data_IF_969434666093
#
_entry.id   IF_969434666093
#
_cell.length_a   1.000
_cell.length_b   1.000
_cell.length_c   1.000
_cell.angle_alpha   90.00
_cell.angle_beta   90.00
_cell.angle_gamma   90.00
#
_symmetry.space_group_name_H-M   'P 1'
#
loop_
_entity.id
_entity.type
_entity.pdbx_description
1 polymer ?
#
# COMPACT_ATOMS: atom_id res chain seq x y z
N UNK A 1 7.90 -1.09 -27.68
CA UNK A 1 8.26 -1.69 -26.79
C UNK A 1 9.36 -2.40 -27.45
N UNK A 2 11.08 -2.59 -27.10
CA UNK A 2 11.77 -3.23 -27.47
C UNK A 2 11.60 -4.66 -26.99
N UNK A 3 12.72 -5.47 -28.21
CA UNK A 3 12.24 -6.90 -27.98
C UNK A 3 12.85 -7.68 -26.38
N UNK A 4 13.77 -6.54 -25.79
CA UNK A 4 14.36 -6.91 -24.21
C UNK A 4 12.93 -6.57 -22.87
N UNK A 5 12.46 -5.51 -23.51
CA UNK A 5 11.47 -5.07 -22.69
C UNK A 5 10.38 -6.04 -22.57
N UNK A 6 9.94 -6.63 -24.02
CA UNK A 6 8.76 -8.05 -23.90
C UNK A 6 9.48 -9.00 -23.24
N UNK A 7 11.04 -9.31 -23.51
CA UNK A 7 10.76 -10.58 -22.40
C UNK A 7 11.57 -10.21 -20.83
N UNK A 8 11.71 -9.30 -20.96
CA UNK A 8 11.24 -8.87 -19.55
C UNK A 8 9.97 -8.52 -18.69
N UNK A 9 8.98 -8.57 -19.41
CA UNK A 9 7.84 -8.03 -18.88
C UNK A 9 7.09 -9.67 -18.53
N UNK A 10 7.47 -10.66 -20.12
CA UNK A 10 6.95 -12.05 -19.55
C UNK A 10 7.42 -12.34 -18.67
N UNK A 11 9.33 -12.70 -18.29
CA UNK A 11 9.32 -13.17 -17.37
C UNK A 11 9.08 -12.92 -15.78
N UNK A 12 8.53 -11.25 -15.74
CA UNK A 12 8.16 -10.81 -14.59
C UNK A 12 6.67 -11.07 -14.14
N UNK A 13 6.13 -11.36 -15.72
CA UNK A 13 4.63 -11.91 -15.08
C UNK A 13 4.40 -13.40 -14.86
N UNK A 14 5.65 -13.99 -15.73
CA UNK A 14 5.68 -15.09 -15.33
C UNK A 14 5.98 -15.58 -13.56
N UNK A 15 6.88 -15.12 -13.23
CA UNK A 15 6.91 -15.28 -11.89
C UNK A 15 6.03 -14.56 -10.74
N UNK A 16 5.78 -13.72 -11.12
CA UNK A 16 4.10 -12.80 -10.66
C UNK A 16 2.83 -13.85 -10.28
N UNK A 17 3.09 -15.30 -11.56
CA UNK A 17 1.90 -16.02 -11.95
C UNK A 17 2.10 -16.65 -10.44
N UNK A 18 3.21 -17.80 -10.41
CA UNK A 18 3.72 -18.38 -9.90
C UNK A 18 3.45 -17.79 -8.43
N UNK A 19 4.12 -16.76 -8.19
CA UNK A 19 3.78 -16.17 -6.58
C UNK A 19 2.37 -15.84 -6.44
N UNK A 20 1.71 -16.41 -7.46
CA UNK A 20 0.00 -15.71 -6.90
C UNK A 20 -0.78 -16.35 -5.93
N UNK A 21 -1.05 -15.94 -4.73
CA UNK A 21 -1.64 -16.32 -3.70
C UNK A 21 -3.34 -16.35 -3.91
N UNK A 22 -4.30 -17.56 -3.77
CA UNK A 22 -5.54 -17.96 -4.04
C UNK A 22 -6.30 -18.88 -3.20
N UNK A 23 -6.21 -17.88 -1.81
CA UNK A 23 -6.76 -18.84 -0.49
C UNK A 23 -7.55 -17.81 0.22
N UNK A 24 -8.70 -18.12 0.91
CA UNK A 24 -9.60 -17.23 1.85
C UNK A 24 -8.68 -17.06 2.99
N UNK A 25 -8.36 -15.92 3.22
CA UNK A 25 -7.28 -15.65 4.72
C UNK A 25 -8.45 -15.76 5.71
N UNK A 26 -9.75 -16.24 5.78
CA UNK A 26 -10.77 -16.83 6.78
C UNK A 26 -10.99 -17.99 6.65
N UNK A 27 -10.05 -18.78 6.07
CA UNK A 27 -9.87 -20.45 5.57
C UNK A 27 -10.62 -21.08 7.03
N UNK A 28 -9.42 -20.70 8.18
CA UNK A 28 -9.61 -21.75 9.52
C UNK A 28 -10.69 -21.14 10.44
N UNK A 29 -11.81 -20.63 9.41
CA UNK A 29 -12.53 -20.06 10.83
C UNK A 29 -13.89 -21.01 10.92
N UNK A 30 -14.34 -20.84 12.60
CA UNK A 30 -15.21 -21.95 12.84
C UNK A 30 -16.49 -21.43 12.59
N UNK A 31 -16.78 -20.25 12.81
CA UNK A 31 -17.82 -19.98 12.89
C UNK A 31 -18.96 -19.71 11.53
N UNK A 32 -18.05 -19.19 10.39
CA UNK A 32 -18.50 -19.27 8.78
C UNK A 32 -17.83 -19.76 8.58
N UNK A 33 -18.02 -21.16 8.07
CA UNK A 33 -17.09 -22.50 7.20
C UNK A 33 -17.08 -21.71 5.94
N UNK A 34 -15.92 -21.84 5.38
CA UNK A 34 -15.20 -21.32 3.86
C UNK A 34 -15.91 -21.59 2.84
N UNK A 35 -16.38 -21.22 1.81
CA UNK A 35 -17.04 -21.78 0.82
C UNK A 35 -16.27 -22.60 -0.12
N UNK A 36 -15.20 -21.88 0.38
CA UNK A 36 -13.94 -22.59 -1.01
C UNK A 36 -13.50 -22.04 -2.26
N UNK A 37 -14.68 -20.78 -2.87
CA UNK A 37 -14.94 -19.76 -3.55
C UNK A 37 -14.23 -19.22 -4.02
N UNK A 38 -13.38 -19.03 -4.00
CA UNK A 38 -11.92 -17.85 -4.41
C UNK A 38 -12.86 -16.54 -5.09
N UNK A 39 -12.72 -15.80 -4.97
CA UNK A 39 -13.24 -14.45 -5.30
C UNK A 39 -12.00 -13.34 -6.14
N UNK A 40 -12.34 -12.17 -6.82
CA UNK A 40 -11.65 -11.00 -6.94
C UNK A 40 -12.19 -10.42 -6.21
N UNK A 41 -12.22 -10.52 -4.62
CA UNK A 41 -12.46 -9.01 -3.88
C UNK A 41 -11.96 -7.76 -3.74
N UNK A 42 -12.63 -6.68 -3.33
CA UNK A 42 -12.24 -5.35 -3.76
C UNK A 42 -11.92 -4.66 -2.25
N UNK A 43 -10.61 -4.21 -2.65
CA UNK A 43 -10.26 -3.41 -1.39
C UNK A 43 -10.40 -2.20 -1.15
N UNK A 44 -11.31 -1.53 -2.21
CA UNK A 44 -12.16 0.16 -2.27
C UNK A 44 -13.64 -0.58 -3.09
N UNK A 45 -14.72 0.30 -2.57
CA UNK A 45 -15.62 -0.48 -3.02
C UNK A 45 -15.94 -0.58 -4.58
N UNK A 46 -16.07 -1.34 -5.22
CA UNK A 46 -16.97 -0.96 -6.49
C UNK A 46 -17.68 -0.51 -6.95
N UNK A 47 -18.76 -0.79 -6.35
CA UNK A 47 -20.41 0.05 -6.67
C UNK A 47 -20.52 0.91 -6.25
N UNK A 48 -19.83 1.30 -5.24
CA UNK A 48 -20.03 2.67 -4.25
C UNK A 48 -18.91 3.98 -4.68
N UNK A 49 -17.64 3.42 -3.94
CA UNK A 49 -16.83 4.64 -4.39
C UNK A 49 -16.16 4.60 -5.77
N UNK A 50 -15.35 3.78 -6.34
CA UNK A 50 -14.78 3.61 -7.52
C UNK A 50 -15.97 3.88 -8.75
N UNK A 51 -17.21 3.31 -8.70
CA UNK A 51 -18.23 3.97 -9.94
C UNK A 51 -18.16 5.56 -9.14
N UNK A 52 -17.85 5.92 -8.31
CA UNK A 52 -18.44 7.57 -8.25
C UNK A 52 -16.98 8.26 -8.63
N UNK A 53 -16.00 7.48 -8.60
CA UNK A 53 -14.79 8.04 -8.80
C UNK A 53 -14.28 8.24 -10.52
N UNK A 54 -14.91 6.95 -11.35
CA UNK A 54 -14.42 6.59 -12.40
C UNK A 54 -15.19 7.74 -13.38
N UNK A 55 -14.66 7.98 -14.32
CA UNK A 55 -15.16 9.00 -15.96
C UNK A 55 -16.51 8.07 -16.30
N UNK A 56 -18.06 8.90 -16.42
CA UNK A 56 -18.77 8.37 -16.82
C UNK A 56 -19.29 8.48 -18.24
N UNK A 57 -18.25 9.08 -19.13
CA UNK A 57 -18.47 9.00 -20.18
C UNK A 57 -17.15 9.34 -21.26
N UNK A 58 -17.02 9.01 -22.50
CA UNK A 58 -16.18 9.11 -23.52
C UNK A 58 -15.41 7.55 -23.62
N UNK A 59 -14.04 7.43 -23.87
CA UNK A 59 -13.07 6.63 -24.68
C UNK A 59 -12.73 5.85 -23.06
N UNK A 60 -12.75 6.71 -21.85
CA UNK A 60 -12.39 6.18 -20.55
C UNK A 60 -13.65 6.07 -19.53
N UNK A 61 -15.02 5.45 -19.96
CA UNK A 61 -16.34 5.35 -19.37
C UNK A 61 -15.42 4.23 -18.37
N UNK A 62 -15.57 4.20 -17.10
CA UNK A 62 -15.71 3.22 -16.27
C UNK A 62 -14.12 2.71 -15.78
N UNK A 63 -13.46 3.69 -16.26
CA UNK A 63 -11.98 3.88 -15.75
C UNK A 63 -11.58 4.96 -14.47
N UNK A 64 -10.45 4.58 -13.74
CA UNK A 64 -10.02 5.15 -12.56
C UNK A 64 -8.61 5.08 -13.28
N UNK A 65 -7.70 6.54 -13.02
CA UNK A 65 -6.06 6.64 -12.80
C UNK A 65 -5.77 5.80 -11.36
N UNK A 66 -4.80 5.58 -11.59
CA UNK A 66 -4.11 5.00 -10.63
C UNK A 66 -2.26 5.56 -10.73
N UNK A 67 -1.99 5.30 -9.73
CA UNK A 67 -0.11 5.66 -9.61
C UNK A 67 0.05 4.27 -9.66
N UNK A 68 1.49 4.26 -10.47
CA UNK A 68 2.40 3.13 -10.92
C UNK A 68 3.41 3.13 -10.91
N UNK A 69 4.50 2.50 -11.34
CA UNK A 69 5.24 2.77 -12.00
C UNK A 69 5.93 1.70 -13.47
N UNK A 70 6.20 2.25 -14.71
CA UNK A 70 6.35 1.78 -16.30
C UNK A 70 7.87 1.71 -16.16
N UNK A 71 8.55 0.59 -16.59
CA UNK A 71 10.20 0.54 -17.62
C UNK A 71 10.48 1.71 -18.51
N UNK A 72 11.51 2.41 -17.85
CA UNK A 72 12.06 3.78 -19.11
C UNK A 72 12.12 2.87 -20.32
N UNK A 73 11.86 4.25 -21.00
CA UNK A 73 12.44 4.05 -22.90
C UNK A 73 14.36 2.86 -22.75
N UNK A 74 15.43 3.24 -22.15
CA UNK A 74 15.92 2.37 -21.89
C UNK A 74 16.47 1.49 -20.96
N UNK A 75 15.53 0.72 -20.41
CA UNK A 75 15.36 -0.21 -19.57
C UNK A 75 16.29 -0.01 -18.13
N UNK A 76 16.86 1.07 -18.04
CA UNK A 76 17.76 1.42 -16.96
C UNK A 76 16.63 1.77 -15.25
N UNK A 77 15.95 2.58 -15.55
CA UNK A 77 15.35 2.79 -14.41
C UNK A 77 13.37 2.34 -14.97
N UNK A 78 12.85 2.25 -13.58
CA UNK A 78 11.29 2.04 -13.28
C UNK A 78 11.04 3.70 -12.95
N UNK A 79 10.11 4.53 -13.99
CA UNK A 79 9.21 5.56 -13.73
C UNK A 79 7.98 5.75 -13.98
N UNK A 80 7.88 6.70 -12.46
CA UNK A 80 6.15 6.76 -12.32
C UNK A 80 5.21 7.35 -12.76
N UNK A 81 4.29 6.76 -12.95
CA UNK A 81 2.78 7.14 -13.94
C UNK A 81 1.79 7.04 -13.78
N UNK A 82 0.56 7.73 -14.04
CA UNK A 82 -1.09 7.51 -13.84
C UNK A 82 -1.04 6.86 -15.04
N UNK A 83 -1.70 5.54 -14.79
CA UNK A 83 -1.59 4.54 -15.31
C UNK A 83 -3.34 4.42 -15.42
N UNK A 84 -4.26 3.85 -16.19
CA UNK A 84 -5.82 3.91 -16.56
C UNK A 84 -5.94 2.43 -16.63
N UNK A 85 -7.02 2.36 -15.36
CA UNK A 85 -7.58 1.05 -15.26
C UNK A 85 -8.83 1.00 -15.13
N UNK A 86 -9.59 -0.44 -15.29
CA UNK A 86 -10.58 -0.22 -15.24
C UNK A 86 -10.91 -1.03 -14.01
N UNK A 87 -12.48 -0.19 -13.46
CA UNK A 87 -12.64 -0.20 -11.82
C UNK A 87 -13.11 -1.96 -11.47
N UNK A 88 -13.66 -2.91 -12.42
CA UNK A 88 -13.29 -4.18 -12.01
C UNK A 88 -12.28 -4.75 -11.90
N UNK A 89 -11.08 -4.36 -12.29
CA UNK A 89 -9.90 -5.10 -12.66
C UNK A 89 -9.05 -4.21 -11.02
N UNK A 90 -9.38 -2.98 -11.40
CA UNK A 90 -8.45 -2.13 -10.23
C UNK A 90 -9.09 -2.52 -8.83
N UNK A 91 -7.58 -2.46 -7.42
CA UNK A 91 -7.87 -2.81 -6.78
C UNK A 91 -8.59 -4.82 -5.91
N UNK A 92 -8.71 -5.23 -6.70
CA UNK A 92 -8.61 -6.46 -6.39
C UNK A 92 -8.17 -7.51 -6.24
N UNK A 93 -8.59 -8.77 -5.15
CA UNK A 93 -7.59 -9.30 -4.69
C UNK A 93 -7.75 -10.84 -4.60
N UNK A 94 -7.13 -11.84 -4.38
CA UNK A 94 -8.02 -13.30 -4.07
C UNK A 94 -7.88 -13.88 -2.76
N UNK A 95 -7.66 -13.09 -1.66
CA UNK A 95 -7.68 -13.32 -0.46
C UNK A 95 -9.24 -13.33 0.56
N UNK A 96 -10.13 -13.55 -0.66
CA UNK A 96 -11.58 -14.48 0.46
C UNK A 96 -11.97 -15.37 -0.27
N UNK A 97 -13.37 -15.94 0.28
CA UNK A 97 -14.06 -16.73 -0.71
C UNK A 97 -15.36 -15.66 -0.97
N UNK A 98 -16.34 -15.94 -1.28
CA UNK A 98 -17.83 -15.38 -1.63
C UNK A 98 -18.45 -15.35 -0.84
N UNK A 99 -18.28 -15.98 -0.04
CA UNK A 99 -19.03 -16.52 1.31
C UNK A 99 -18.28 -15.21 2.66
N UNK A 100 -17.20 -15.42 3.21
CA UNK A 100 -16.67 -14.51 3.65
C UNK A 100 -16.53 -13.15 3.63
N UNK A 101 -16.43 -13.02 2.25
CA UNK A 101 -16.28 -11.22 1.23
C UNK A 101 -17.76 -11.00 1.96
N UNK A 102 -19.12 -11.26 0.97
CA UNK A 102 -20.10 -10.68 1.37
C UNK A 102 -20.52 -10.71 2.84
N UNK A 103 -19.94 -11.78 4.08
CA UNK A 103 -20.65 -11.81 5.36
C UNK A 103 -19.67 -10.78 6.31
N UNK A 104 -18.46 -10.70 6.21
CA UNK A 104 -17.51 -9.02 6.59
C UNK A 104 -17.98 -8.27 6.29
N UNK A 105 -18.14 -8.18 4.97
CA UNK A 105 -18.14 -6.63 4.46
C UNK A 105 -19.54 -5.72 3.75
N UNK A 106 -20.75 -6.43 3.94
CA UNK A 106 -21.84 -6.18 3.63
C UNK A 106 -22.10 -5.13 4.49
N UNK A 107 -21.58 -5.03 5.73
CA UNK A 107 -22.33 -3.76 6.72
C UNK A 107 -21.57 -2.10 5.85
N UNK A 108 -20.73 -2.43 4.94
CA UNK A 108 -20.22 -1.20 4.42
C UNK A 108 -20.39 -1.25 3.32
N UNK A 109 -20.82 -2.39 2.44
CA UNK A 109 -21.65 -2.37 1.01
C UNK A 109 -22.42 -1.66 0.93
N UNK A 110 -23.84 -2.29 1.74
CA UNK A 110 -24.79 -1.87 1.13
C UNK A 110 -25.43 -0.75 2.62
N UNK A 111 -24.76 -0.47 3.21
CA UNK A 111 -25.48 0.94 4.17
C UNK A 111 -24.82 2.15 4.15
N UNK A 112 -25.35 3.30 3.55
CA UNK A 112 -24.41 4.32 3.25
C UNK A 112 -23.12 4.84 5.03
N UNK A 113 -22.24 5.09 4.59
CA UNK A 113 -21.12 5.08 6.03
C UNK A 113 -21.79 6.86 6.62
N UNK A 114 -21.82 6.57 7.89
CA UNK A 114 -22.06 7.00 8.98
C UNK A 114 -21.20 6.82 10.41
N UNK A 115 -20.02 6.78 9.94
CA UNK A 115 -19.00 6.87 10.73
C UNK A 115 -19.30 5.90 12.71
N UNK A 116 -20.19 4.74 11.83
CA UNK A 116 -20.17 3.94 13.28
C UNK A 116 -18.80 2.90 13.34
N UNK A 117 -18.41 2.47 14.60
CA UNK A 117 -17.76 2.05 15.06
C UNK A 117 -17.44 0.47 14.34
N UNK A 118 -18.26 0.26 14.08
CA UNK A 118 -18.58 -1.08 13.36
C UNK A 118 -18.18 -0.78 11.80
N UNK A 119 -18.61 0.24 11.07
CA UNK A 119 -18.01 0.51 10.07
C UNK A 119 -16.64 1.08 9.52
N UNK A 120 -15.95 1.67 10.60
CA UNK A 120 -14.70 1.73 10.83
C UNK A 120 -13.69 0.86 11.00
N UNK A 121 -14.18 -0.05 12.02
CA UNK A 121 -13.04 -1.53 12.12
C UNK A 121 -13.76 -2.26 11.09
N UNK A 122 -14.83 -2.07 10.32
CA UNK A 122 -14.64 -3.26 8.44
C UNK A 122 -13.69 -2.51 7.60
N UNK A 123 -13.46 -1.60 7.46
CA UNK A 123 -12.55 -0.76 6.90
C UNK A 123 -11.13 -0.39 7.20
N UNK A 124 -10.83 -0.76 8.09
CA UNK A 124 -9.36 -0.92 9.23
C UNK A 124 -9.36 -2.59 8.47
N UNK A 125 -9.92 -3.62 8.61
CA UNK A 125 -10.00 -4.76 8.16
C UNK A 125 -9.80 -5.33 6.59
N UNK A 126 -10.15 -4.55 6.16
CA UNK A 126 -10.14 -4.62 4.60
C UNK A 126 -8.79 -3.71 4.02
N UNK A 127 -8.49 -2.86 4.55
CA UNK A 127 -7.41 -2.52 4.52
C UNK A 127 -5.92 -3.22 4.79
N UNK A 128 -5.99 -3.95 5.73
CA UNK A 128 -4.72 -4.82 6.71
C UNK A 128 -5.06 -6.27 6.08
N UNK A 129 -6.59 -6.98 5.82
CA UNK A 129 -6.23 -7.82 5.37
C UNK A 129 -5.74 -7.73 3.37
N UNK A 130 -5.88 -6.31 2.86
CA UNK A 130 -5.59 -6.45 1.50
C UNK A 130 -3.75 -6.55 1.13
N UNK A 131 -3.54 -5.79 2.85
CA UNK A 131 -2.23 -5.52 2.75
C UNK A 131 -1.33 -6.98 3.15
N UNK A 132 -2.05 -7.36 3.76
CA UNK A 132 -1.43 -9.38 4.40
C UNK A 132 -1.33 -10.30 2.94
N UNK A 133 -2.52 -10.08 1.88
CA UNK A 133 -2.49 -10.75 0.81
C UNK A 133 -1.38 -10.42 0.09
N UNK A 134 -0.77 -9.12 -0.31
CA UNK A 134 0.48 -8.19 -0.58
C UNK A 134 1.34 -8.68 -0.38
N UNK A 135 1.48 -8.67 1.29
CA UNK A 135 2.93 -9.28 1.75
C UNK A 135 2.80 -10.68 1.54
N UNK A 136 2.34 -11.80 1.46
CA UNK A 136 1.59 -13.13 1.66
C UNK A 136 2.43 -13.63 -0.32
N UNK A 137 1.99 -12.69 -0.91
CA UNK A 137 2.25 -12.68 -2.32
C UNK A 137 3.99 -12.03 -2.75
N UNK A 138 4.28 -11.33 -1.69
CA UNK A 138 5.13 -10.58 -1.90
C UNK A 138 6.60 -11.60 -1.24
N UNK A 139 6.38 -12.39 0.17
CA UNK A 139 7.28 -13.58 0.24
C UNK A 139 7.51 -14.98 -0.88
N UNK A 140 6.43 -14.77 -1.28
CA UNK A 140 6.24 -15.70 -2.54
C UNK A 140 6.68 -15.76 -3.30
N UNK A 141 6.84 -14.38 -3.92
CA UNK A 141 7.81 -13.93 -4.94
C UNK A 141 9.32 -13.93 -4.77
N UNK A 142 9.57 -13.93 -3.60
CA UNK A 142 10.89 -14.10 -3.03
C UNK A 142 11.31 -15.48 -2.88
N UNK A 143 10.31 -16.70 -2.86
CA UNK A 143 10.43 -17.83 -3.07
C UNK A 143 10.77 -18.35 -4.12
N UNK A 144 10.23 -17.91 -5.37
CA UNK A 144 10.16 -18.16 -6.56
C UNK A 144 11.38 -17.17 -7.02
N UNK A 145 12.11 -16.49 -6.77
CA UNK A 145 12.82 -15.64 -6.95
C UNK A 145 14.57 -16.56 -6.98
N UNK A 146 14.34 -16.85 -5.90
CA UNK A 146 15.27 -17.47 -5.24
C UNK A 146 15.83 -19.21 -5.45
N UNK A 147 14.41 -20.13 -5.96
CA UNK A 147 14.26 -21.20 -5.59
C UNK A 147 15.03 -22.28 -4.74
N UNK A 148 15.83 -22.80 -5.29
CA UNK A 148 16.68 -23.60 -4.48
C UNK A 148 17.90 -23.26 -3.79
N UNK A 149 18.27 -21.93 -3.77
CA UNK A 149 18.91 -20.77 -3.19
C UNK A 149 18.33 -20.01 -2.02
N UNK A 150 17.31 -20.29 -1.63
CA UNK A 150 16.38 -20.07 -0.43
C UNK A 150 17.16 -20.17 1.08
N UNK A 151 17.77 -20.85 1.45
CA UNK A 151 18.71 -21.72 2.04
C UNK A 151 19.94 -22.14 1.89
N UNK A 152 20.52 -21.22 0.90
CA UNK A 152 22.10 -21.05 0.47
C UNK A 152 22.41 -19.74 1.11
N UNK A 153 23.19 -19.70 1.88
CA UNK A 153 24.41 -18.71 2.21
C UNK A 153 25.56 -18.87 1.52
N UNK A 154 24.81 -17.95 0.16
CA UNK A 154 26.00 -17.71 -0.89
C UNK A 154 26.33 -16.28 -1.03
N UNK A 155 26.18 -15.65 0.38
CA UNK A 155 26.64 -14.77 0.29
C UNK A 155 27.58 -14.18 2.19
N UNK A 156 28.06 -15.14 2.54
CA UNK A 156 28.80 -14.86 3.93
C UNK A 156 29.31 -13.64 4.57
N UNK A 157 29.66 -13.59 5.56
CA UNK A 157 30.11 -11.90 6.30
C UNK A 157 31.29 -11.72 5.97
N UNK A 158 32.44 -12.91 5.22
CA UNK A 158 33.39 -12.21 4.78
C UNK A 158 33.42 -11.14 3.70
N UNK A 159 32.00 -12.09 2.59
CA UNK A 159 31.62 -11.10 1.25
C UNK A 159 31.34 -9.76 1.72
N UNK A 160 30.42 -10.19 3.17
CA UNK A 160 30.08 -8.69 3.05
C UNK A 160 30.53 -7.50 3.65
N UNK A 161 31.34 -8.06 3.90
CA UNK A 161 32.88 -7.01 4.47
C UNK A 161 33.71 -6.27 3.46
N UNK A 162 34.27 -7.19 2.39
CA UNK A 162 34.90 -7.02 1.64
C UNK A 162 34.47 -6.38 -0.24
N UNK A 163 32.75 -6.83 -0.34
CA UNK A 163 32.43 -6.44 -1.58
C UNK A 163 32.61 -5.12 -1.49
N UNK A 164 32.15 -4.02 -0.17
CA UNK A 164 32.28 -2.61 -0.98
C UNK A 164 34.05 -1.93 -1.27
N UNK A 165 34.76 -2.62 -0.64
CA UNK A 165 36.34 -2.28 -1.41
C UNK A 165 36.53 -2.73 -2.49
N UNK A 166 36.11 -4.21 -2.72
CA UNK A 166 36.26 -4.77 -4.17
C UNK A 166 35.09 -3.40 -5.28
N UNK A 167 34.13 -3.09 -4.83
CA UNK A 167 33.61 -2.20 -5.17
C UNK A 167 34.11 -0.85 -5.65
N UNK A 168 34.84 -0.57 -4.66
CA UNK A 168 35.36 0.66 -4.95
C UNK A 168 36.75 0.66 -5.69
N UNK A 169 37.19 -0.30 -5.69
CA UNK A 169 38.32 -0.95 -6.87
C UNK A 169 39.76 -1.02 -5.60
N UNK A 170 39.64 -0.79 -4.21
CA UNK A 170 40.66 -1.22 -3.43
C UNK A 170 41.00 -2.16 -3.46
N UNK A 171 40.60 -3.05 -3.37
CA UNK A 171 40.51 -4.91 -3.43
C UNK A 171 40.37 -5.14 -4.81
N UNK A 172 41.04 -5.90 -5.96
CA UNK A 172 41.21 -6.31 -6.84
C UNK A 172 41.01 -8.28 -6.55
N UNK A 173 39.48 -8.58 -7.37
CA UNK A 173 39.59 -10.16 -7.40
C UNK A 173 39.48 -10.61 -9.28
N UNK A 174 38.87 -11.78 -9.58
CA UNK A 174 39.05 -12.41 -10.70
C UNK A 174 37.72 -12.10 -10.86
N UNK A 175 36.83 -11.60 -12.09
CA UNK A 175 35.60 -11.51 -12.64
C UNK A 175 34.88 -12.33 -12.34
N UNK A 176 35.35 -13.96 -12.45
CA UNK A 176 34.08 -14.52 -11.73
C UNK A 176 33.71 -14.81 -10.34
N UNK A 177 35.30 -14.49 -9.60
CA UNK A 177 34.23 -14.11 -8.01
C UNK A 177 34.05 -12.81 -8.12
N UNK A 178 33.77 -11.53 -8.73
CA UNK A 178 33.16 -10.17 -8.47
C UNK A 178 31.66 -10.72 -9.16
N UNK A 179 31.08 -11.47 -9.89
CA UNK A 179 30.44 -11.90 -10.21
C UNK A 179 29.34 -12.42 -9.60
N UNK A 180 30.03 -13.57 -8.88
CA UNK A 180 29.54 -14.76 -7.84
C UNK A 180 29.16 -13.61 -6.44
N UNK A 181 30.11 -12.92 -6.35
CA UNK A 181 29.79 -11.78 -5.08
C UNK A 181 28.20 -11.19 -5.33
N UNK A 182 28.46 -10.46 -6.39
CA UNK A 182 27.07 -9.78 -6.67
C UNK A 182 26.15 -10.44 -7.31
N UNK A 183 26.11 -11.38 -7.30
CA UNK A 183 24.92 -12.45 -7.07
C UNK A 183 24.66 -13.06 -5.75
N UNK A 184 25.59 -13.21 -5.23
CA UNK A 184 25.49 -13.52 -3.79
C UNK A 184 24.56 -12.65 -2.74
N UNK A 185 24.93 -11.20 -3.05
CA UNK A 185 24.73 -9.73 -2.80
C UNK A 185 23.25 -9.79 -3.01
N UNK A 186 22.89 -9.72 -4.28
CA UNK A 186 21.02 -9.72 -4.52
C UNK A 186 20.19 -11.22 -4.33
N UNK A 187 20.94 -12.46 -3.82
CA UNK A 187 20.20 -13.05 -3.35
C UNK A 187 20.18 -12.99 -1.96
N UNK A 188 20.94 -12.45 -0.99
CA UNK A 188 21.01 -12.15 0.13
C UNK A 188 20.12 -10.69 0.57
N UNK A 189 19.74 -10.02 -0.26
CA UNK A 189 18.94 -8.67 -0.55
C UNK A 189 17.66 -9.45 -0.24
N UNK A 190 17.21 -10.48 -1.12
CA UNK A 190 15.75 -10.95 -1.60
C UNK A 190 15.51 -12.10 -0.21
N UNK A 191 16.41 -12.80 0.39
CA UNK A 191 16.65 -13.47 1.73
C UNK A 191 16.08 -12.27 3.04
N UNK A 192 16.81 -11.11 2.98
CA UNK A 192 16.49 -10.43 3.83
C UNK A 192 14.59 -9.49 3.76
N UNK A 193 14.76 -9.50 2.65
CA UNK A 193 13.27 -9.03 2.47
C UNK A 193 12.17 -10.18 2.66
N UNK A 194 12.36 -11.73 2.22
CA UNK A 194 11.99 -12.93 2.84
C UNK A 194 11.80 -12.27 4.07
N UNK A 195 12.41 -12.49 4.77
CA UNK A 195 12.42 -12.69 6.34
C UNK A 195 11.59 -11.69 7.05
N UNK A 196 11.85 -10.21 6.58
CA UNK A 196 11.09 -9.22 6.83
C UNK A 196 9.34 -9.53 6.60
N UNK A 197 9.11 -10.51 5.37
CA UNK A 197 7.99 -10.56 4.60
C UNK A 197 7.17 -11.47 6.05
N UNK A 198 7.69 -12.60 6.79
CA UNK A 198 7.75 -12.92 7.51
C UNK A 198 7.43 -12.34 9.49
N UNK A 199 7.75 -11.08 9.43
CA UNK A 199 7.41 -10.06 10.56
C UNK A 199 6.29 -9.23 10.51
N UNK A 200 5.87 -9.00 9.19
CA UNK A 200 4.80 -8.11 8.74
C UNK A 200 3.71 -9.07 8.32
N UNK A 201 3.86 -10.52 8.20
CA UNK A 201 2.80 -11.79 7.92
C UNK A 201 1.99 -11.41 9.57
N UNK A 202 3.08 -12.05 10.32
CA UNK A 202 2.29 -12.45 11.82
C UNK A 202 2.07 -10.65 12.35
N UNK A 203 2.14 -9.79 12.08
CA UNK A 203 1.80 -8.53 12.66
C UNK A 203 0.21 -8.32 11.81
N UNK A 204 0.07 -8.87 10.83
CA UNK A 204 -1.24 -8.38 9.98
C UNK A 204 -1.60 -9.56 10.28
N UNK A 205 -1.46 -10.72 10.86
CA UNK A 205 -2.29 -11.78 11.01
C UNK A 205 -3.22 -11.26 12.40
N UNK A 206 -2.58 -10.53 13.28
CA UNK A 206 -3.19 -10.33 14.53
C UNK A 206 -3.47 -9.32 14.65
N UNK A 207 -3.25 -7.87 13.51
CA UNK A 207 -3.96 -7.07 13.09
C UNK A 207 -5.91 -7.45 12.72
N UNK A 208 -5.92 -8.68 12.02
CA UNK A 208 -6.96 -8.95 11.30
C UNK A 208 -7.70 -9.82 12.27
N UNK A 209 -7.12 -10.55 13.30
CA UNK A 209 -7.77 -11.57 14.14
C UNK A 209 -8.30 -10.61 15.02
N UNK A 210 -7.58 -9.43 15.44
CA UNK A 210 -8.13 -8.62 16.62
C UNK A 210 -9.40 -7.65 15.58
N UNK A 211 -9.26 -7.39 14.62
CA UNK A 211 -10.17 -6.69 13.97
C UNK A 211 -11.84 -7.04 13.77
N UNK A 212 -11.34 -8.39 13.15
CA UNK A 212 -12.20 -9.40 13.27
C UNK A 212 -12.97 -9.52 15.13
N UNK A 213 -12.49 -10.12 15.80
CA UNK A 213 -12.93 -10.21 16.98
C UNK A 213 -13.94 -8.77 17.19
N UNK A 214 -13.48 -7.69 17.17
CA UNK A 214 -14.20 -6.45 17.29
C UNK A 214 -15.21 -6.10 16.94
N UNK A 215 -14.88 -6.66 15.23
CA UNK A 215 -16.58 -6.35 14.33
C UNK A 215 -17.48 -7.48 14.69
N UNK A 216 -17.35 -8.63 15.88
CA UNK A 216 -18.40 -9.37 15.93
C UNK A 216 -18.45 -8.99 17.53
N UNK A 217 -18.16 -8.92 18.53
CA UNK A 217 -18.65 -8.27 19.83
C UNK A 217 -18.92 -7.01 19.75
N UNK A 218 -18.56 -6.28 18.58
CA UNK A 218 -18.84 -4.94 19.47
C UNK A 218 -18.07 -3.73 20.14
N UNK A 219 -17.02 -4.62 20.64
CA UNK A 219 -15.70 -3.45 21.62
C UNK A 219 -14.48 -3.68 21.26
N UNK A 220 -14.14 -2.20 21.42
CA UNK A 220 -12.51 -1.68 20.89
C UNK A 220 -11.43 -2.56 21.60
N UNK A 221 -11.01 -3.41 21.48
CA UNK A 221 -9.83 -4.26 22.79
C UNK A 221 -8.93 -3.27 22.45
N UNK A 222 -8.02 -3.63 21.14
CA UNK A 222 -6.53 -2.86 20.73
C UNK A 222 -6.54 -1.43 19.90
N UNK A 223 -7.53 -0.72 18.87
CA UNK A 223 -7.61 -0.21 18.08
C UNK A 223 -8.37 1.24 18.14
N UNK A 224 -7.93 2.03 17.75
CA UNK A 224 -8.35 4.11 17.89
C UNK A 224 -8.41 3.81 16.18
N UNK A 225 -9.41 4.87 16.51
CA UNK A 225 -10.18 5.38 14.78
C UNK A 225 -9.75 7.02 15.29
N UNK A 226 -9.34 7.42 14.33
CA UNK A 226 -9.35 9.08 13.99
C UNK A 226 -9.89 9.11 12.69
N UNK A 227 -11.16 9.93 12.88
CA UNK A 227 -11.86 9.83 11.57
C UNK A 227 -12.52 11.37 11.18
N UNK A 228 -12.00 11.73 10.44
CA UNK A 228 -11.92 13.29 9.77
C UNK A 228 -13.17 13.13 8.75
N UNK A 229 -13.64 14.72 8.06
CA UNK A 229 -14.16 14.81 6.83
C UNK A 229 -14.02 16.06 6.22
N UNK A 230 -13.98 15.88 4.95
CA UNK A 230 -13.51 17.24 4.08
C UNK A 230 -14.98 17.43 3.40
N UNK A 231 -15.42 18.82 3.55
CA UNK A 231 -16.45 19.37 2.70
C UNK A 231 -16.46 19.07 1.05
N UNK A 232 -17.01 18.65 0.69
CA UNK A 232 -16.81 18.73 -1.03
C UNK A 232 -16.46 16.60 -1.70
N UNK A 233 -17.64 16.43 -2.06
CA UNK A 233 -16.61 14.94 -3.13
C UNK A 233 -15.56 14.89 -3.71
N UNK A 234 -14.32 14.68 -3.05
CA UNK A 234 -13.09 14.73 -4.08
C UNK A 234 -13.07 13.40 -4.70
N UNK A 235 -12.47 13.20 -6.02
CA UNK A 235 -12.68 12.16 -6.77
C UNK A 235 -11.56 11.27 -6.74
N UNK A 236 -11.00 11.03 -5.23
CA UNK A 236 -9.54 10.42 -4.53
C UNK A 236 -10.23 9.33 -3.65
N UNK A 237 -9.74 7.91 -3.83
CA UNK A 237 -9.79 7.11 -3.18
C UNK A 237 -9.11 6.25 -2.59
N UNK A 238 -8.54 5.54 -1.55
CA UNK A 238 -7.34 4.42 -0.81
C UNK A 238 -8.16 3.88 0.29
N UNK A 239 -7.39 2.75 -0.14
CA UNK A 239 -7.54 1.57 0.69
C UNK A 239 -5.88 0.81 1.28
N UNK A 240 -5.26 1.15 2.46
CA UNK A 240 -3.93 0.76 2.47
C UNK A 240 -3.78 0.74 3.69
N UNK A 241 -2.52 -0.62 4.04
CA UNK A 241 -2.42 -0.72 5.82
C UNK A 241 -0.79 -0.28 5.57
N UNK A 242 0.47 0.64 5.92
CA UNK A 242 1.64 0.82 5.87
C UNK A 242 1.90 1.42 7.44
N UNK A 243 3.33 1.09 7.21
CA UNK A 243 4.02 1.76 8.72
C UNK A 243 4.48 3.68 8.28
N UNK A 244 4.29 4.46 8.85
CA UNK A 244 4.31 5.24 8.90
C UNK A 244 6.07 5.96 9.46
N UNK A 245 7.09 6.02 8.66
CA UNK A 245 8.37 6.33 9.28
C UNK A 245 8.53 7.60 9.47
N UNK A 246 7.64 8.32 8.66
CA UNK A 246 7.58 9.80 8.71
C UNK A 246 5.63 10.42 8.98
N UNK A 247 5.84 11.83 9.49
CA UNK A 247 4.97 12.38 9.72
C UNK A 247 4.22 13.25 8.19
N UNK A 248 3.27 13.96 7.87
CA UNK A 248 2.75 14.77 7.12
C UNK A 248 3.98 15.69 6.52
N UNK A 249 4.67 16.57 7.40
CA UNK A 249 6.00 17.08 7.02
C UNK A 249 7.46 16.95 6.93
N UNK A 250 7.30 15.46 6.89
CA UNK A 250 8.61 14.60 6.45
C UNK A 250 9.70 14.59 8.33
N UNK A 251 8.86 14.76 8.96
CA UNK A 251 9.75 14.49 10.42
C UNK A 251 9.41 13.27 11.25
N UNK A 252 10.51 12.32 10.98
CA UNK A 252 10.38 11.14 11.58
C UNK A 252 10.15 10.62 12.65
N UNK A 253 8.76 10.05 12.63
CA UNK A 253 8.20 9.42 13.88
C UNK A 253 8.24 7.86 13.96
N UNK A 254 9.12 7.37 13.37
CA UNK A 254 9.81 5.68 14.17
C UNK A 254 11.25 6.46 14.09
N UNK A 255 12.33 6.08 15.66
CA UNK A 255 13.36 5.91 15.53
C UNK A 255 13.76 4.72 14.90
N UNK A 256 15.07 5.36 14.59
CA UNK A 256 16.41 4.30 13.66
C UNK A 256 16.45 2.93 14.39
N UNK A 257 16.05 3.01 15.97
CA UNK A 257 16.10 1.71 17.28
C UNK A 257 14.87 1.04 16.54
N UNK A 258 13.68 1.70 16.44
CA UNK A 258 12.25 1.14 16.09
C UNK A 258 12.42 0.25 14.66
N UNK A 259 12.85 1.09 13.97
CA UNK A 259 13.41 0.61 12.41
C UNK A 259 13.73 -0.82 12.77
N UNK A 260 14.90 -0.91 13.16
CA UNK A 260 16.24 -1.82 13.23
C UNK A 260 15.61 -3.34 14.08
N UNK A 261 14.51 -2.85 14.48
CA UNK A 261 13.73 -3.85 15.81
C UNK A 261 12.71 -4.48 14.74
N UNK A 262 11.76 -3.63 13.91
CA UNK A 262 10.86 -3.90 13.06
C UNK A 262 11.36 -5.20 12.19
N UNK A 263 12.20 -4.37 11.69
CA UNK A 263 13.24 -5.29 10.66
C UNK A 263 13.41 -6.71 10.97
N UNK A 264 14.21 -6.83 12.34
CA UNK A 264 14.57 -8.15 12.94
C UNK A 264 13.49 -9.00 13.60
N UNK A 265 12.38 -8.83 13.69
CA UNK A 265 11.40 -9.43 14.63
C UNK A 265 10.11 -8.83 14.45
N UNK A 266 9.06 -9.59 14.56
CA UNK A 266 7.57 -9.25 14.78
C UNK A 266 7.48 -8.53 15.72
N UNK A 267 6.32 -7.69 16.26
CA UNK A 267 6.19 -6.90 17.54
C UNK A 267 5.29 -7.79 18.43
N UNK A 268 5.61 -7.87 19.76
CA UNK A 268 5.19 -8.97 20.81
C UNK A 268 3.66 -8.58 21.36
N UNK A 269 3.28 -7.79 20.69
CA UNK A 269 2.19 -7.15 21.49
C UNK A 269 1.48 -5.99 20.53
N UNK A 270 0.47 -5.83 19.89
CA UNK A 270 -0.49 -4.92 19.58
C UNK A 270 -0.02 -3.75 20.04
N UNK A 271 0.13 -3.21 21.16
CA UNK A 271 0.72 -1.88 21.60
C UNK A 271 2.03 -1.40 21.31
N UNK A 272 2.59 -2.23 20.35
CA UNK A 272 4.03 -2.15 19.77
C UNK A 272 4.03 -2.29 17.98
N UNK A 273 2.88 -2.89 17.50
CA UNK A 273 2.18 -2.96 16.34
C UNK A 273 2.60 -0.75 15.83
N UNK A 274 3.32 -0.75 14.65
CA UNK A 274 3.11 0.58 13.97
C UNK A 274 2.49 0.95 13.13
N UNK A 275 1.70 -0.60 12.25
CA UNK A 275 0.70 -0.05 11.40
C UNK A 275 -0.52 0.85 11.18
N UNK A 276 -0.55 2.00 10.40
CA UNK A 276 -1.79 2.72 10.35
C UNK A 276 -2.20 1.83 8.91
N UNK A 277 -3.99 2.40 9.19
CA UNK A 277 -4.96 1.76 7.98
C UNK A 277 -5.41 2.90 7.86
N UNK A 278 -5.13 3.57 6.43
CA UNK A 278 -5.99 4.52 5.88
C UNK A 278 -6.81 4.58 5.21
N UNK A 279 -8.63 4.49 5.23
CA UNK A 279 -8.79 4.34 4.07
C UNK A 279 -9.06 6.41 4.09
N UNK A 280 -9.17 6.41 2.61
CA UNK A 280 -10.26 7.80 1.78
C UNK A 280 -11.22 7.31 1.26
N UNK A 281 -12.27 7.89 0.57
CA UNK A 281 -12.99 8.04 -0.18
C UNK A 281 -14.45 8.94 -0.38
N UNK A 282 -14.66 9.22 -1.16
CA UNK A 282 -16.19 10.24 -1.44
C UNK A 282 -17.08 9.31 -0.94
N UNK A 283 -18.25 10.21 -0.69
CA UNK A 283 -19.85 9.90 -0.18
C UNK A 283 -20.82 11.03 0.23
N UNK A 284 -21.80 11.30 -0.16
CA UNK A 284 -22.88 12.28 0.37
C UNK A 284 -22.08 13.38 0.23
N UNK A 285 -21.66 14.02 -0.75
CA UNK A 285 -20.84 15.60 -1.24
C UNK A 285 -19.86 15.33 0.11
N UNK A 286 -19.23 14.42 0.54
CA UNK A 286 -18.33 14.69 1.23
C UNK A 286 -17.13 13.72 1.00
N UNK A 287 -15.87 13.89 1.70
CA UNK A 287 -14.75 13.05 1.82
C UNK A 287 -14.51 12.53 3.16
N UNK A 288 -14.64 11.40 3.35
CA UNK A 288 -14.32 10.73 4.14
C UNK A 288 -12.54 10.09 4.57
N UNK A 289 -11.87 10.42 5.85
CA UNK A 289 -11.09 10.13 5.86
C UNK A 289 -10.48 9.07 7.37
N UNK A 290 -10.69 8.17 7.12
CA UNK A 290 -10.51 6.96 8.44
C UNK A 290 -8.69 6.57 8.63
N UNK A 291 -8.38 7.24 9.53
CA UNK A 291 -7.02 6.19 9.99
C UNK A 291 -7.65 5.21 11.08
N UNK A 292 -7.09 4.33 11.03
CA UNK A 292 -6.85 3.30 12.55
C UNK A 292 -5.61 2.90 12.73
N UNK A 293 -5.31 2.64 13.98
CA UNK A 293 -4.19 2.31 14.22
C UNK A 293 -3.99 2.12 16.10
N UNK A 294 -3.21 0.80 15.97
CA UNK A 294 -2.69 0.50 17.64
C UNK A 294 -2.64 1.72 18.38
N UNK A 295 -3.38 1.13 19.60
CA UNK A 295 -3.50 2.27 20.76
C UNK A 295 -2.03 2.73 21.53
N UNK A 296 -1.52 1.90 21.57
CA UNK A 296 0.06 2.09 21.51
C UNK A 296 0.99 2.54 20.71
N UNK A 297 0.58 3.03 19.31
CA UNK A 297 0.81 3.99 18.56
C UNK A 297 1.28 5.55 18.69
N UNK A 298 1.54 6.02 19.85
CA UNK A 298 1.31 7.27 20.65
C UNK A 298 1.71 7.89 19.68
N UNK A 299 3.59 7.72 18.89
CA UNK A 299 4.08 8.71 17.67
C UNK A 299 3.42 8.66 16.60
N UNK A 300 2.58 7.82 16.17
CA UNK A 300 1.69 8.15 15.26
C UNK A 300 0.41 9.31 15.50
N UNK A 301 -0.43 8.82 16.74
CA UNK A 301 -1.10 9.42 17.36
C UNK A 301 -1.14 10.97 17.62
N UNK A 302 0.21 11.73 18.05
CA UNK A 302 0.31 12.96 18.10
C UNK A 302 0.81 13.49 17.15
N UNK A 303 1.18 13.03 16.07
CA UNK A 303 1.49 13.55 14.45
C UNK A 303 -0.14 13.03 14.02
N UNK A 304 -0.99 12.47 13.72
CA UNK A 304 -2.19 13.08 13.36
C UNK A 304 -2.76 13.52 14.04
N UNK A 305 -2.83 13.75 15.17
CA UNK A 305 -3.74 14.98 15.79
C UNK A 305 -3.06 16.68 15.32
N UNK A 306 -1.68 16.70 15.11
CA UNK A 306 -1.37 17.98 14.84
C UNK A 306 -1.75 18.06 13.26
N UNK A 307 -1.92 17.07 12.58
CA UNK A 307 -2.28 17.56 10.80
C UNK A 307 -3.46 17.75 11.04
N UNK A 308 -4.52 17.00 11.78
CA UNK A 308 -6.07 17.62 11.90
C UNK A 308 -6.27 18.86 12.67
N UNK A 309 -5.21 19.58 13.54
CA UNK A 309 -5.20 20.75 14.22
C UNK A 309 -5.20 22.00 12.66
N UNK A 310 -4.44 21.75 11.60
CA UNK A 310 -3.74 22.90 10.48
C UNK A 310 -5.10 23.34 9.87
N UNK A 311 -5.49 24.44 9.37
CA UNK A 311 -5.91 24.84 8.45
C UNK A 311 -6.42 24.11 7.09
N UNK A 312 -7.57 24.21 6.65
CA UNK A 312 -8.37 23.61 5.41
C UNK A 312 -7.41 22.97 4.33
N UNK A 313 -6.21 23.89 3.80
CA UNK A 313 -5.38 23.98 2.69
C UNK A 313 -4.27 23.05 3.51
N UNK A 314 -3.60 23.84 4.35
CA UNK A 314 -2.17 22.85 5.06
C UNK A 314 -3.06 21.02 5.29
N UNK A 315 -4.10 21.11 5.67
CA UNK A 315 -4.67 20.17 6.10
C UNK A 315 -4.78 19.37 4.93
N UNK A 316 -5.29 19.66 3.80
CA UNK A 316 -5.48 18.27 2.49
C UNK A 316 -3.80 18.63 2.13
N UNK A 317 -3.28 19.42 1.81
CA UNK A 317 -1.49 19.36 1.55
C UNK A 317 -1.33 17.83 2.51
N UNK A 318 -1.25 18.00 3.63
CA UNK A 318 -0.73 17.29 5.00
C UNK A 318 -1.32 16.01 4.43
N UNK A 319 -2.43 15.48 4.27
CA UNK A 319 -3.15 14.73 3.90
C UNK A 319 -3.01 13.77 2.09
N UNK A 320 -2.48 14.66 1.21
CA UNK A 320 -1.70 14.59 0.35
C UNK A 320 -0.49 13.92 0.24
N UNK A 321 0.33 14.08 0.70
CA UNK A 321 1.82 14.15 1.06
C UNK A 321 1.80 12.62 2.04
N UNK A 322 0.94 12.50 2.98
CA UNK A 322 0.33 11.00 3.62
C UNK A 322 0.64 10.33 2.43
N UNK A 323 -0.75 10.29 1.91
CA UNK A 323 -1.01 9.45 0.40
C UNK A 323 -0.39 9.45 -0.33
N UNK A 324 0.37 10.28 -0.92
CA UNK A 324 1.55 9.85 -2.01
C UNK A 324 2.86 9.11 -1.80
N UNK A 325 3.04 9.64 -0.11
CA UNK A 325 4.07 8.75 0.12
C UNK A 325 3.84 7.17 0.38
N UNK A 326 2.78 6.72 0.86
CA UNK A 326 2.34 6.06 1.95
C UNK A 326 1.31 4.65 0.99
N UNK A 327 0.13 5.37 -0.03
CA UNK A 327 -0.20 4.85 -0.63
C UNK A 327 -0.74 4.11 -1.65
N UNK A 328 0.23 3.34 -2.35
CA UNK A 328 0.07 2.28 -3.50
C UNK A 328 -1.34 2.38 -4.16
N UNK A 329 -2.01 1.60 -3.25
CA UNK A 329 -3.38 1.54 -3.73
C UNK A 329 -4.35 2.86 -3.27
N UNK A 330 -4.00 3.28 -4.67
CA UNK A 330 -4.84 5.03 -4.69
C UNK A 330 -5.59 4.94 -6.08
N UNK A 331 -6.91 5.33 -6.02
CA UNK A 331 -7.58 5.52 -7.11
C UNK A 331 -8.01 7.05 -7.25
N UNK A 332 -8.05 7.98 -8.58
CA UNK A 332 -8.53 9.14 -9.10
C UNK A 332 -9.10 9.05 -10.02
N UNK A 333 -10.01 10.37 -9.67
CA UNK A 333 -11.16 10.37 -11.28
C UNK A 333 -9.99 11.03 -12.31
N UNK A 334 -10.19 10.17 -13.50
CA UNK A 334 -9.27 10.37 -14.61
C UNK A 334 -9.15 12.15 -15.15
N UNK A 335 -10.73 12.38 -15.39
CA UNK A 335 -11.06 14.30 -15.52
C UNK A 335 -10.99 14.82 -14.19
N UNK A 336 -10.66 14.46 -13.45
CA UNK A 336 -10.87 15.04 -12.21
C UNK A 336 -8.68 15.29 -12.22
N UNK A 337 -8.55 14.93 -12.27
CA UNK A 337 -6.76 14.67 -12.44
C UNK A 337 -6.45 15.52 -13.46
N UNK A 338 -7.46 15.32 -14.81
CA UNK A 338 -6.87 16.33 -15.90
C UNK A 338 -7.02 17.72 -15.89
N UNK A 339 -8.31 18.24 -15.15
CA UNK A 339 -8.94 19.41 -15.04
C UNK A 339 -7.96 20.39 -14.12
N UNK A 340 -7.68 19.82 -13.59
CA UNK A 340 -6.85 20.23 -12.11
C UNK A 340 -5.89 20.23 -12.12
N UNK A 341 -5.17 19.79 -12.80
CA UNK A 341 -3.32 19.46 -12.81
C UNK A 341 -2.58 19.74 -14.09
N UNK A 342 -1.76 20.46 -14.24
CA UNK A 342 -0.91 20.64 -15.58
C UNK A 342 0.02 19.48 -15.31
N UNK A 343 0.23 19.19 -16.64
CA UNK A 343 1.24 18.42 -17.08
C UNK A 343 2.30 18.02 -15.81
N UNK A 344 2.98 19.15 -15.98
CA UNK A 344 4.17 19.25 -15.20
C UNK A 344 3.68 18.65 -13.20
N UNK A 345 2.26 19.44 -13.13
CA UNK A 345 2.05 18.82 -11.45
C UNK A 345 1.83 17.19 -11.65
N UNK A 346 0.99 17.15 -12.23
CA UNK A 346 0.84 15.50 -12.82
C UNK A 346 2.02 14.54 -13.15
N UNK A 347 3.08 14.71 -13.27
CA UNK A 347 4.54 14.82 -13.41
C UNK A 347 4.90 14.40 -12.15
N UNK A 348 5.06 15.66 -11.44
CA UNK A 348 5.51 15.80 -9.94
C UNK A 348 4.95 14.89 -9.06
N UNK A 349 3.94 14.90 -9.43
CA UNK A 349 2.57 13.91 -8.11
C UNK A 349 3.15 12.69 -8.07
N UNK A 350 3.52 12.20 -9.34
CA UNK A 350 4.12 10.95 -9.70
C UNK A 350 5.57 10.63 -9.12
N UNK A 351 6.54 11.64 -9.29
CA UNK A 351 7.88 11.82 -8.68
C UNK A 351 7.81 11.77 -7.52
N UNK A 352 6.55 12.46 -6.64
CA UNK A 352 6.56 12.62 -5.16
C UNK A 352 6.04 10.83 -4.72
N UNK A 353 5.04 10.07 -5.43
CA UNK A 353 4.99 8.88 -5.32
C UNK A 353 6.29 7.94 -5.45
N UNK A 354 6.89 7.97 -6.20
CA UNK A 354 7.72 7.19 -6.60
C UNK A 354 8.78 7.17 -5.12
N UNK A 355 9.10 8.08 -4.64
CA UNK A 355 10.18 8.26 -3.68
C UNK A 355 10.11 7.12 -2.78
N UNK A 356 9.06 6.87 -1.80
CA UNK A 356 9.16 5.93 -0.67
C UNK A 356 8.81 4.76 -1.39
N UNK A 357 8.47 4.18 -2.83
CA UNK A 357 8.10 3.42 -3.35
C UNK A 357 9.56 2.52 -3.61
N UNK A 358 10.36 3.07 -4.16
CA UNK A 358 11.49 3.05 -4.16
C UNK A 358 12.82 2.67 -2.88
N UNK A 359 12.33 3.91 -1.90
CA UNK A 359 13.19 4.25 -0.46
C UNK A 359 12.42 4.36 0.60
N UNK A 360 12.09 3.45 1.33
CA UNK A 360 10.85 3.23 2.37
C UNK A 360 11.68 4.76 3.45
N UNK A 361 12.80 4.63 3.67
CA UNK A 361 13.56 5.76 4.33
C UNK A 361 13.49 6.99 4.16
N UNK A 362 13.06 7.12 3.06
CA UNK A 362 12.59 8.80 2.24
C UNK A 362 11.16 9.07 2.43
N UNK A 363 11.14 10.87 2.81
CA UNK A 363 10.10 10.98 2.16
C UNK A 363 9.88 12.48 1.36
N UNK A 364 9.11 12.32 0.49
CA UNK A 364 8.93 13.77 -0.26
C UNK A 364 7.89 14.86 0.10
N UNK A 365 8.37 15.36 0.91
CA UNK A 365 6.74 16.80 0.91
C UNK A 365 6.62 17.19 -0.26
N UNK A 366 5.54 17.77 -0.75
CA UNK A 366 4.86 18.71 -1.87
C UNK A 366 4.16 19.42 -0.94
N UNK A 367 4.15 21.17 -1.98
CA UNK A 367 2.66 21.45 -2.37
C UNK A 367 1.44 21.08 -3.27
N UNK A 368 1.32 19.88 -3.16
CA UNK A 368 0.50 19.19 -4.16
C UNK A 368 -0.61 19.26 -3.20
N UNK A 369 -2.18 19.72 -3.02
CA UNK A 369 -2.85 19.01 -2.87
C UNK A 369 -4.32 18.44 -3.77
N UNK A 370 -4.65 17.39 -3.36
CA UNK A 370 -4.84 16.39 -4.08
C UNK A 370 -6.58 16.18 -3.77
N UNK A 371 -7.08 17.29 -3.33
CA UNK A 371 -8.58 17.58 -2.58
C UNK A 371 -8.73 18.58 -2.89
N UNK A 372 -9.06 19.06 -4.35
CA UNK A 372 -8.88 20.15 -5.16
C UNK A 372 -10.66 19.96 -5.55
N UNK A 373 -11.28 20.94 -5.31
CA UNK A 373 -12.78 20.93 -6.06
C UNK A 373 -12.77 21.41 -7.16
N UNK A 374 -14.01 20.73 -7.91
CA UNK A 374 -14.20 20.77 -9.30
C UNK A 374 -14.28 22.33 -9.89
N UNK A 375 -12.90 22.29 -10.82
CA UNK A 375 -12.98 24.14 -11.64
C UNK A 375 -14.39 24.58 -11.60
N UNK A 376 -14.54 25.20 -10.52
CA UNK A 376 -15.66 26.35 -11.24
C UNK A 376 -15.44 26.96 -12.57
N UNK A 377 -16.84 26.18 -13.05
CA UNK A 377 -16.91 26.67 -14.85
C UNK A 377 -16.66 28.22 -14.77
N UNK A 378 -15.32 28.62 -15.18
CA UNK A 378 -15.13 30.30 -15.09
C UNK A 378 -16.02 30.43 -15.81
N UNK A 379 -16.71 31.74 -15.34
CA UNK A 379 -18.03 32.15 -15.50
C UNK A 379 -17.20 33.16 -16.79
N UNK A 380 -17.30 32.67 -18.32
CA UNK A 380 -16.88 33.62 -19.53
C UNK A 380 -17.74 34.89 -19.59
#
# INVERSE_FOLDING_TARGET
MNPEQIEFNKLLSQNQKEASIKACLRAGDDKLKCSGKIIHAHSIQRGKILESIADVSGENEGKIYHLGLAPAEDMQSMQPEFKLQGIKKFSTFTGFCGGHDKAIFQPIEDVAFSATNKQLNIYAYRAAAKELHSILESKAFCEVLLGDKLNVNDFPAHFQMTLPQIKSGEIKVPDFILEAMLQGEKNHQIRVLHMQCEHSISELQQICEELTDTIEREESLGFEHVYHVLDGAFLVACCASFIPYFDHDGNRIISKQEEQRMARSSAASNAEIKNVMLNVFPEGDKTHVIFTFSKGNQSFKASIERLLKLEDEALKIGLSNIALNYVENSAYGPKYINDNFSPEQIKHIAEVFAVSVFDRSKFRRSGINLFVGRPTAATK
#
